data_IF_066019937356
#
_entry.id   IF_066019937356
#
_cell.length_a   1.000
_cell.length_b   1.000
_cell.length_c   1.000
_cell.angle_alpha   90.00
_cell.angle_beta   90.00
_cell.angle_gamma   90.00
#
_symmetry.space_group_name_H-M   'P 1'
#
loop_
_entity.id
_entity.type
_entity.pdbx_description
1 polymer ?
#
# COMPACT_ATOMS: atom_id res chain seq x y z
N UNK A 1 11.28 -17.72 -8.16
CA UNK A 1 10.45 -16.92 -7.35
C UNK A 1 11.16 -16.03 -6.41
N UNK A 2 10.23 -15.21 -6.14
CA UNK A 2 10.35 -14.35 -5.36
C UNK A 2 8.48 -13.80 -4.51
N UNK A 3 9.51 -13.59 -3.12
CA UNK A 3 7.24 -12.89 -2.56
C UNK A 3 8.03 -12.05 -2.05
N UNK A 4 6.54 -11.09 -1.43
CA UNK A 4 6.70 -10.03 -1.07
C UNK A 4 6.36 -9.70 0.43
N UNK A 5 7.15 -9.11 1.55
CA UNK A 5 6.69 -9.07 2.48
C UNK A 5 5.30 -7.45 2.22
N UNK A 6 4.51 -7.50 2.53
CA UNK A 6 3.98 -6.39 3.07
C UNK A 6 3.52 -6.05 4.41
N UNK A 7 4.15 -6.18 5.23
CA UNK A 7 4.10 -5.95 6.46
C UNK A 7 5.96 -5.43 6.76
N UNK A 8 7.00 -5.28 5.73
CA UNK A 8 8.04 -4.82 6.24
C UNK A 8 8.17 -3.38 5.82
N UNK A 9 8.70 -2.41 6.25
CA UNK A 9 8.91 -0.86 6.19
C UNK A 9 9.00 -0.81 4.68
N UNK A 10 8.73 -0.10 3.79
CA UNK A 10 8.74 0.36 2.52
C UNK A 10 9.79 1.29 2.33
N UNK A 11 10.35 1.94 3.33
CA UNK A 11 10.78 3.43 3.11
C UNK A 11 9.81 4.92 2.55
N UNK A 12 10.62 5.78 2.41
CA UNK A 12 10.17 7.06 2.07
C UNK A 12 9.89 7.10 0.41
N UNK A 13 10.35 6.44 -0.57
CA UNK A 13 10.33 6.75 -1.86
C UNK A 13 8.55 5.81 -2.84
N UNK A 14 8.35 4.89 -1.33
CA UNK A 14 7.36 3.91 -2.10
C UNK A 14 5.80 4.24 -1.16
N UNK A 15 4.81 4.72 -1.60
CA UNK A 15 2.87 4.40 -0.93
C UNK A 15 2.60 3.22 -0.64
N UNK A 16 2.40 3.35 0.72
CA UNK A 16 2.41 2.26 1.49
C UNK A 16 1.05 1.46 1.22
N UNK A 17 0.01 2.39 0.88
CA UNK A 17 -1.32 1.65 -0.02
C UNK A 17 -0.83 1.26 -1.26
N UNK A 18 -0.30 1.51 -2.19
CA UNK A 18 -0.04 0.76 -3.58
C UNK A 18 0.95 -0.35 -2.66
N UNK A 19 1.91 -0.39 -1.76
CA UNK A 19 2.63 -1.52 -1.77
C UNK A 19 1.85 -2.56 -1.06
N UNK A 20 1.05 -2.00 -0.50
CA UNK A 20 -0.31 -3.04 0.72
C UNK A 20 -1.03 -3.45 -0.76
N UNK A 21 -1.12 -3.27 -2.33
CA UNK A 21 -1.51 -3.36 -3.31
C UNK A 21 -0.49 -4.34 -4.40
N UNK A 22 0.49 -4.46 -4.26
CA UNK A 22 2.06 -5.60 -5.41
C UNK A 22 1.16 -7.07 -4.90
N UNK A 23 1.19 -7.60 -5.99
CA UNK A 23 1.14 -8.88 -6.17
C UNK A 23 2.36 -9.46 -4.80
N UNK A 24 1.51 -10.35 -4.05
CA UNK A 24 2.07 -11.39 -3.26
C UNK A 24 3.45 -12.08 -3.71
N UNK A 25 3.57 -13.16 -4.83
CA UNK A 25 4.96 -13.25 -5.33
C UNK A 25 4.80 -12.89 -6.74
N UNK A 26 5.99 -13.15 -7.24
CA UNK A 26 6.44 -13.21 -8.53
C UNK A 26 7.50 -14.45 -8.94
N UNK A 27 7.14 -14.67 -10.44
CA UNK A 27 8.19 -16.27 -10.23
C UNK A 27 7.32 -17.13 -11.82
N UNK A 28 6.07 -16.62 -12.31
CA UNK A 28 5.35 -17.29 -12.97
C UNK A 28 5.69 -16.99 -14.66
N UNK A 29 7.02 -17.14 -14.53
CA UNK A 29 7.66 -17.20 -16.23
C UNK A 29 9.54 -16.86 -15.70
N UNK A 30 9.97 -16.90 -16.98
CA UNK A 30 11.81 -16.48 -16.92
C UNK A 30 12.40 -15.59 -16.15
N UNK A 31 13.35 -15.34 -15.86
CA UNK A 31 14.30 -14.54 -14.62
C UNK A 31 13.98 -13.59 -15.57
N UNK A 32 14.05 -13.35 -16.93
CA UNK A 32 13.82 -11.86 -17.63
C UNK A 32 12.73 -10.84 -17.09
N UNK A 33 11.37 -12.06 -17.15
CA UNK A 33 9.96 -11.47 -17.24
C UNK A 33 10.13 -10.99 -15.42
N UNK A 34 10.18 -11.71 -14.73
CA UNK A 34 10.47 -11.61 -13.14
C UNK A 34 10.86 -10.44 -12.55
N UNK A 35 12.20 -10.15 -13.23
CA UNK A 35 13.08 -8.38 -13.39
C UNK A 35 11.97 -7.75 -13.64
N UNK A 36 11.46 -7.89 -14.92
CA UNK A 36 11.00 -6.44 -15.40
C UNK A 36 9.04 -6.71 -14.30
N UNK A 37 9.28 -7.77 -13.87
CA UNK A 37 7.40 -6.72 -13.39
C UNK A 37 7.38 -6.55 -12.08
N UNK A 38 8.73 -7.54 -11.53
CA UNK A 38 9.06 -6.73 -9.65
C UNK A 38 9.75 -5.12 -10.03
N UNK A 39 9.78 -5.14 -11.27
CA UNK A 39 10.74 -3.50 -11.20
C UNK A 39 10.05 -2.53 -11.93
N UNK A 40 8.44 -2.99 -12.76
CA UNK A 40 7.41 -2.16 -13.02
C UNK A 40 6.38 -2.08 -11.52
N UNK A 41 6.28 -3.16 -10.99
CA UNK A 41 5.45 -3.22 -9.70
C UNK A 41 5.85 -1.92 -8.75
N UNK A 42 7.45 -2.22 -8.73
CA UNK A 42 7.94 -1.43 -7.91
C UNK A 42 7.88 0.62 -8.24
N UNK A 43 7.81 0.80 -9.85
CA UNK A 43 7.54 1.69 -10.27
C UNK A 43 6.34 2.34 -10.31
N UNK A 44 5.35 1.31 -10.02
CA UNK A 44 3.78 1.56 -10.38
C UNK A 44 3.65 1.92 -8.47
N UNK A 45 4.31 1.31 -7.37
CA UNK A 45 4.15 1.39 -6.40
C UNK A 45 4.86 2.85 -5.53
N UNK A 46 5.93 3.30 -6.61
CA UNK A 46 6.21 4.64 -6.04
C UNK A 46 5.12 5.71 -6.01
N UNK A 47 6.09 6.86 -4.76
CA UNK A 47 5.34 7.80 -4.72
C UNK A 47 5.93 9.01 -6.19
N UNK A 48 7.03 9.10 -6.31
CA UNK A 48 7.81 9.32 -7.51
C UNK A 48 8.53 8.37 -8.16
N UNK A 49 7.92 8.03 -9.08
CA UNK A 49 9.09 6.90 -9.76
C UNK A 49 10.26 7.29 -10.51
N UNK A 50 10.03 9.08 -10.79
CA UNK A 50 11.36 9.62 -11.05
C UNK A 50 12.46 9.16 -10.01
N UNK A 51 12.20 9.26 -9.13
CA UNK A 51 13.05 9.22 -7.84
C UNK A 51 13.45 7.99 -7.79
N UNK A 52 12.64 6.75 -7.80
CA UNK A 52 13.06 5.54 -7.48
C UNK A 52 14.30 5.39 -8.88
N UNK A 53 14.03 5.53 -10.29
CA UNK A 53 14.66 5.01 -11.61
C UNK A 53 16.04 6.15 -11.60
N UNK A 54 16.16 6.91 -10.68
CA UNK A 54 17.35 7.57 -10.44
C UNK A 54 18.47 7.50 -8.93
N UNK A 55 17.48 5.99 -8.15
CA UNK A 55 18.29 5.44 -7.48
C UNK A 55 18.71 4.15 -7.69
N UNK A 56 18.40 3.73 -8.58
CA UNK A 56 18.41 2.26 -9.50
C UNK A 56 19.60 2.14 -10.16
N UNK A 57 20.67 1.49 -9.78
CA UNK A 57 21.68 1.08 -10.29
C UNK A 57 21.40 0.21 -11.98
N UNK A 58 22.03 1.07 -12.69
CA UNK A 58 21.94 0.94 -14.55
C UNK A 58 23.13 -0.01 -14.54
N UNK A 59 23.04 -0.86 -15.44
CA UNK A 59 23.15 -2.05 -16.40
C UNK A 59 23.22 -1.79 -18.04
N UNK A 60 24.52 -2.59 -18.54
CA UNK A 60 24.46 -1.99 -19.94
C UNK A 60 24.17 -3.33 -21.09
N UNK A 61 23.63 -4.80 -20.57
CA UNK A 61 23.59 -5.91 -21.42
C UNK A 61 21.95 -6.17 -21.14
N UNK A 62 21.48 -5.83 -19.89
CA UNK A 62 20.34 -6.20 -19.06
C UNK A 62 18.67 -5.39 -19.44
N UNK A 63 17.75 -6.13 -18.83
CA UNK A 63 16.29 -5.75 -19.47
C UNK A 63 15.97 -4.34 -19.32
N UNK A 64 15.26 -3.65 -20.26
CA UNK A 64 14.66 -2.58 -20.36
C UNK A 64 13.45 -2.36 -19.80
N UNK A 65 13.61 -1.08 -19.18
CA UNK A 65 12.08 -0.94 -18.76
C UNK A 65 11.53 0.37 -19.04
N UNK A 66 10.51 0.81 -19.57
CA UNK A 66 10.23 2.34 -19.98
C UNK A 66 8.96 2.24 -19.44
N UNK A 67 9.13 3.57 -18.83
CA UNK A 67 7.77 3.97 -17.94
C UNK A 67 8.06 5.53 -18.91
N UNK A 68 6.54 6.01 -18.99
CA UNK A 68 5.84 7.45 -19.30
C UNK A 68 5.81 8.31 -18.20
N UNK A 69 6.65 9.77 -18.27
CA UNK A 69 7.20 10.60 -16.95
C UNK A 69 6.14 11.46 -17.75
N UNK A 70 5.44 12.41 -17.27
CA UNK A 70 5.63 13.69 -17.45
C UNK A 70 5.85 13.73 -19.15
N UNK A 71 3.89 13.14 -19.59
CA UNK A 71 4.48 13.06 -20.76
C UNK A 71 5.33 12.77 -21.95
N UNK A 72 6.66 12.58 -21.14
CA UNK A 72 7.87 11.75 -21.58
C UNK A 72 8.15 10.23 -21.38
N UNK A 73 8.39 9.33 -22.23
CA UNK A 73 8.84 7.64 -22.20
C UNK A 73 10.51 8.04 -21.62
N UNK A 74 10.60 7.52 -20.49
CA UNK A 74 11.61 7.14 -19.59
C UNK A 74 12.42 5.98 -19.56
N UNK A 75 13.39 5.45 -20.51
CA UNK A 75 13.57 3.48 -20.24
C UNK A 75 14.83 3.90 -19.21
N UNK A 76 15.07 2.80 -18.54
CA UNK A 76 16.49 2.55 -18.11
C UNK A 76 16.90 1.31 -18.55
N UNK A 77 17.54 0.65 -18.53
CA UNK A 77 18.49 -0.39 -18.40
C UNK A 77 18.91 -0.84 -17.06
N UNK A 78 18.59 -2.10 -16.90
CA UNK A 78 18.80 -2.97 -15.93
C UNK A 78 20.29 -4.10 -15.72
N UNK A 79 21.08 -4.27 -15.09
CA UNK A 79 22.38 -5.44 -15.34
C UNK A 79 21.87 -6.64 -15.55
N UNK A 80 22.35 -7.14 -16.54
CA UNK A 80 21.75 -8.64 -17.08
C UNK A 80 22.25 -9.50 -15.36
N UNK A 81 21.54 -10.31 -15.63
CA UNK A 81 21.71 -11.92 -14.22
C UNK A 81 21.29 -12.81 -15.10
N UNK A 82 22.76 -13.85 -14.64
CA UNK A 82 22.37 -15.37 -15.07
C UNK A 82 22.53 -15.99 -14.30
N UNK A 83 22.22 -15.75 -12.79
CA UNK A 83 21.79 -16.42 -11.66
C UNK A 83 20.71 -15.56 -11.00
N UNK A 84 19.97 -16.87 -10.77
CA UNK A 84 18.93 -15.84 -9.57
C UNK A 84 19.23 -15.19 -8.24
N UNK A 85 20.62 -15.62 -7.98
CA UNK A 85 20.85 -14.97 -6.70
C UNK A 85 21.85 -13.58 -6.97
N UNK A 86 22.07 -13.47 -8.15
CA UNK A 86 23.09 -11.88 -8.28
C UNK A 86 21.33 -11.10 -8.28
N UNK A 87 20.76 -11.32 -8.96
CA UNK A 87 19.54 -10.64 -8.88
C UNK A 87 18.72 -10.67 -7.53
N UNK A 88 18.87 -11.30 -6.44
CA UNK A 88 18.35 -11.04 -5.37
C UNK A 88 19.36 -10.49 -4.29
N UNK A 89 20.74 -10.40 -4.61
CA UNK A 89 21.71 -9.55 -3.68
C UNK A 89 21.66 -8.17 -4.91
N UNK A 90 21.74 -7.80 -5.77
CA UNK A 90 20.76 -6.58 -6.19
C UNK A 90 19.91 -6.10 -5.94
N UNK A 91 18.46 -6.73 -5.84
CA UNK A 91 17.44 -6.38 -4.98
C UNK A 91 17.40 -6.06 -3.96
N UNK A 92 18.38 -6.85 -2.96
CA UNK A 92 18.49 -6.07 -1.77
C UNK A 92 19.05 -5.35 -1.64
N UNK A 93 20.50 -5.07 -2.50
CA UNK A 93 21.00 -3.38 -2.85
C UNK A 93 20.22 -2.40 -3.06
N UNK A 94 18.92 -2.58 -3.97
CA UNK A 94 18.27 -1.37 -4.32
C UNK A 94 17.60 -1.22 -3.02
N UNK A 95 16.63 -1.76 -2.42
CA UNK A 95 15.91 -1.72 -1.23
C UNK A 95 16.66 -0.86 0.00
N UNK A 96 17.59 -1.12 -0.24
CA UNK A 96 18.89 -0.64 0.77
C UNK A 96 19.28 1.07 0.56
N UNK A 97 19.12 0.99 -1.09
CA UNK A 97 18.98 2.68 -1.69
C UNK A 97 17.71 3.48 -1.63
N UNK A 98 17.21 2.24 -1.55
CA UNK A 98 15.89 2.96 -1.34
C UNK A 98 14.87 3.11 0.01
N UNK A 99 15.64 3.09 0.83
CA UNK A 99 15.13 2.99 2.22
C UNK A 99 14.28 2.41 2.96
N UNK A 100 14.36 1.15 2.15
CA UNK A 100 13.01 -0.26 2.29
C UNK A 100 13.86 -1.08 3.17
N UNK A 101 13.25 -2.09 3.84
CA UNK A 101 13.32 -2.97 4.17
C UNK A 101 14.25 -4.12 3.49
N UNK A 102 15.28 -4.47 3.48
CA UNK A 102 15.79 -5.82 2.06
C UNK A 102 15.15 -6.91 2.70
N UNK A 103 14.14 -6.85 3.47
CA UNK A 103 13.13 -8.60 3.44
C UNK A 103 11.73 -7.96 2.85
N UNK A 104 11.99 -6.84 2.15
CA UNK A 104 10.03 -6.52 1.61
C UNK A 104 10.56 -7.71 0.29
N UNK A 105 11.18 -8.06 0.01
CA UNK A 105 11.54 -9.07 -0.83
C UNK A 105 12.16 -10.54 -0.33
N UNK A 106 11.51 -11.33 -0.34
CA UNK A 106 12.62 -12.54 -0.68
C UNK A 106 12.16 -14.34 -1.52
N UNK A 107 13.35 -14.95 -1.41
CA UNK A 107 13.01 -15.92 -2.30
C UNK A 107 12.48 -17.19 -1.56
N UNK A 108 12.82 -17.04 -0.15
CA UNK A 108 11.85 -18.29 0.79
C UNK A 108 11.11 -17.34 1.78
N UNK A 109 10.15 -18.01 2.63
CA UNK A 109 9.09 -17.15 3.65
C UNK A 109 10.06 -17.22 4.65
N UNK A 110 10.40 -15.44 4.97
CA UNK A 110 11.11 -15.31 6.21
C UNK A 110 10.74 -14.74 6.87
N UNK A 111 10.82 -14.84 8.18
CA UNK A 111 10.26 -13.55 9.14
C UNK A 111 11.30 -12.10 8.91
N UNK A 112 10.26 -10.78 9.38
CA UNK A 112 11.62 -9.44 9.51
C UNK A 112 11.55 -9.13 10.72
N UNK A 113 12.89 -9.48 11.02
CA UNK A 113 13.30 -9.20 13.01
C UNK A 113 13.66 -7.72 12.97
N UNK A 114 13.77 -7.18 11.92
CA UNK A 114 14.28 -5.19 11.57
C UNK A 114 12.59 -4.50 11.43
N UNK A 115 12.05 -5.16 11.27
CA UNK A 115 10.36 -4.35 10.98
C UNK A 115 9.54 -4.42 12.53
N UNK A 116 8.72 -3.62 13.00
CA UNK A 116 8.01 -3.54 13.98
C UNK A 116 6.40 -4.54 13.61
N UNK A 117 6.37 -4.61 12.58
CA UNK A 117 4.94 -4.91 12.29
C UNK A 117 4.93 -6.47 12.61
N UNK A 118 6.19 -7.27 12.89
CA UNK A 118 6.37 -8.94 12.77
C UNK A 118 5.62 -9.35 14.52
N UNK A 119 4.63 -8.82 14.36
CA UNK A 119 3.44 -9.60 15.32
C UNK A 119 2.32 -10.31 15.55
N UNK A 120 1.18 -9.72 13.68
CA UNK A 120 0.00 -10.37 13.55
C UNK A 120 0.28 -10.78 12.16
N UNK A 121 0.97 -11.53 11.53
CA UNK A 121 -0.13 -12.83 10.57
C UNK A 121 0.33 -14.27 10.69
N UNK A 122 0.29 -15.04 12.27
CA UNK A 122 1.03 -16.62 11.69
C UNK A 122 0.21 -16.85 12.98
N UNK A 123 -0.99 -16.77 12.70
CA UNK A 123 -2.52 -17.56 13.38
C UNK A 123 -3.86 -17.54 12.48
N UNK A 124 -3.85 -18.30 11.71
CA UNK A 124 -5.13 -18.66 10.87
C UNK A 124 -5.41 -19.71 10.61
N UNK A 125 -6.33 -20.46 11.42
CA UNK A 125 -7.05 -22.10 10.77
C UNK A 125 -5.92 -23.26 10.35
N UNK A 126 -5.34 -23.40 11.55
CA UNK A 126 -4.87 -25.33 11.80
C UNK A 126 -5.30 -25.95 12.88
N UNK A 127 -6.62 -25.72 13.07
CA UNK A 127 -7.20 -26.87 14.11
C UNK A 127 -8.79 -26.40 13.92
N UNK A 128 -9.27 -27.33 13.93
CA UNK A 128 -10.97 -27.33 14.14
C UNK A 128 -11.28 -28.95 14.26
N UNK A 129 -10.74 -29.65 15.85
CA UNK A 129 -11.99 -30.64 16.50
C UNK A 129 -11.84 -30.11 17.52
N UNK A 130 -13.25 -30.18 17.84
CA UNK A 130 -13.61 -29.57 19.24
C UNK A 130 -13.98 -31.40 20.20
N UNK A 131 -14.53 -31.01 21.59
CA UNK A 131 -14.22 -30.05 22.44
C UNK A 131 -13.87 -31.10 23.61
N UNK A 132 -13.66 -30.28 25.01
CA UNK A 132 -14.05 -30.56 26.39
C UNK A 132 -13.56 -29.89 27.13
N UNK A 133 -14.40 -29.34 28.69
CA UNK A 133 -14.11 -28.96 30.12
C UNK A 133 -13.11 -27.87 30.05
N UNK A 134 -13.30 -26.73 31.10
CA UNK A 134 -14.38 -26.48 31.59
C UNK A 134 -13.82 -24.73 32.62
N UNK A 135 -14.80 -24.17 32.80
CA UNK A 135 -14.94 -23.16 34.01
C UNK A 135 -13.57 -22.38 34.03
N UNK A 136 -13.79 -20.90 34.03
CA UNK A 136 -13.57 -20.09 35.01
C UNK A 136 -14.23 -18.97 34.67
N UNK A 137 -15.43 -18.22 34.86
CA UNK A 137 -15.84 -17.25 35.86
C UNK A 137 -15.39 -16.14 35.46
N UNK A 138 -16.21 -15.42 34.57
CA UNK A 138 -16.35 -13.87 34.86
C UNK A 138 -17.84 -13.10 36.06
N UNK A 139 -17.83 -12.23 35.76
CA UNK A 139 -18.85 -11.43 37.07
C UNK A 139 -18.57 -11.83 38.95
N UNK A 140 -18.74 -10.45 39.46
CA UNK A 140 -19.58 -9.67 39.12
C UNK A 140 -18.82 -8.21 40.14
N UNK A 141 -19.21 -6.50 39.97
CA UNK A 141 -19.08 -5.71 40.53
C UNK A 141 -18.50 -5.06 41.63
N UNK A 142 -17.97 -4.19 41.53
CA UNK A 142 -18.98 -2.97 42.66
C UNK A 142 -18.36 -1.46 41.72
N UNK A 143 -19.39 -0.70 41.91
CA UNK A 143 -19.54 0.65 41.76
C UNK A 143 -20.13 1.56 42.56
N UNK A 144 -19.85 2.81 43.13
CA UNK A 144 -20.17 3.87 43.37
C UNK A 144 -19.92 5.11 43.06
N UNK A 145 -20.09 6.03 42.27
CA UNK A 145 -21.37 6.97 42.42
C UNK A 145 -21.38 8.45 43.09
N UNK A 146 -20.74 9.62 42.40
CA UNK A 146 -21.74 10.42 42.31
C UNK A 146 -21.46 11.12 41.09
N UNK A 147 -22.69 12.77 40.40
CA UNK A 147 -23.15 13.20 41.63
C UNK A 147 -23.00 14.61 42.43
N UNK A 148 -23.82 15.79 41.08
CA UNK A 148 -24.79 16.23 40.84
C UNK A 148 -24.60 17.56 39.59
N UNK A 149 -25.48 18.23 38.83
CA UNK A 149 -25.97 19.34 38.35
C UNK A 149 -25.36 19.75 37.01
N UNK A 150 -25.95 20.60 36.17
CA UNK A 150 -27.47 21.44 35.68
C UNK A 150 -27.05 22.78 36.50
N UNK A 151 -27.90 23.63 35.37
CA UNK A 151 -28.50 23.93 34.55
C UNK A 151 -28.55 25.24 33.96
N UNK A 152 -29.57 26.02 32.64
CA UNK A 152 -29.30 27.20 32.31
C UNK A 152 -30.31 27.25 30.73
N UNK A 153 -30.73 28.44 30.73
CA UNK A 153 -31.46 27.68 29.64
C UNK A 153 -31.83 29.64 29.03
N UNK A 154 -32.74 29.74 27.76
CA UNK A 154 -32.88 31.31 27.56
C UNK A 154 -32.42 32.25 26.34
N UNK A 155 -33.24 33.00 25.66
CA UNK A 155 -34.57 32.99 24.68
C UNK A 155 -34.26 33.63 23.86
N UNK A 156 -35.24 33.57 22.44
CA UNK A 156 -35.80 34.31 21.67
C UNK A 156 -34.61 34.90 21.11
N UNK A 157 -35.35 35.61 19.61
CA UNK A 157 -36.25 35.94 18.53
C UNK A 157 -36.20 36.06 16.91
N UNK A 158 -37.47 35.96 16.32
CA UNK A 158 -37.12 35.66 15.41
C UNK A 158 -37.83 36.95 14.43
N UNK A 159 -37.66 36.92 13.10
CA UNK A 159 -38.34 38.21 12.39
C UNK A 159 -37.69 37.57 10.93
N UNK A 160 -38.19 36.88 10.20
CA UNK A 160 -39.24 37.02 9.02
C UNK A 160 -38.71 38.06 8.21
N UNK A 161 -38.63 37.68 6.80
CA UNK A 161 -38.70 38.65 5.01
C UNK A 161 -39.05 37.11 4.54
N UNK A 162 -39.94 37.86 3.55
CA UNK A 162 -40.73 36.67 2.61
C UNK A 162 -40.46 36.83 1.46
N UNK A 163 -40.59 35.40 0.47
CA UNK A 163 -41.00 35.06 -1.27
C UNK A 163 -40.28 36.12 -2.17
N UNK A 164 -39.78 34.86 -3.03
CA UNK A 164 -40.40 34.73 -4.71
C UNK A 164 -39.16 34.13 -5.33
N UNK A 165 -39.96 33.79 -6.30
CA UNK A 165 -39.37 32.82 -7.10
C UNK A 165 -39.54 33.97 -8.49
N UNK A 166 -39.27 33.39 -9.90
CA UNK A 166 -39.52 31.79 -10.43
C UNK A 166 -38.24 31.74 -11.31
N UNK A 167 -37.90 30.27 -12.09
CA UNK A 167 -37.68 30.49 -13.28
C UNK A 167 -38.20 30.46 -14.46
N UNK A 168 -37.58 30.99 -15.67
CA UNK A 168 -37.91 30.63 -16.78
C UNK A 168 -37.24 29.65 -17.46
N UNK A 169 -37.50 29.03 -18.54
CA UNK A 169 -36.60 27.69 -19.59
C UNK A 169 -37.30 28.87 -21.21
N UNK A 170 -36.25 27.80 -21.84
CA UNK A 170 -36.63 27.61 -23.37
C UNK A 170 -34.93 27.72 -24.15
N UNK A 171 -34.61 26.26 -24.77
CA UNK A 171 -33.84 26.76 -26.17
C UNK A 171 -34.80 27.22 -27.40
N UNK A 172 -34.15 27.63 -28.47
CA UNK A 172 -34.58 26.49 -29.64
C UNK A 172 -33.55 26.76 -30.89
N UNK A 173 -33.49 25.65 -31.57
CA UNK A 173 -32.35 25.50 -32.76
C UNK A 173 -32.52 26.22 -33.74
N UNK A 174 -31.48 26.25 -34.28
CA UNK A 174 -31.28 26.45 -36.10
C UNK A 174 -29.40 26.23 -36.47
N UNK A 175 -29.00 25.52 -37.71
CA UNK A 175 -29.09 24.90 -38.58
C UNK A 175 -28.02 24.62 -39.94
N UNK A 176 -28.33 23.16 -40.24
CA UNK A 176 -27.31 23.04 -41.41
C UNK A 176 -27.24 23.55 -42.46
N UNK A 177 -26.08 23.83 -43.01
CA UNK A 177 -26.00 23.07 -44.52
C UNK A 177 -25.38 22.02 -43.78
#
# INVERSE_FOLDING_TARGET
TLYVNHNCSCGPYFDPKKVKALPSQFGNGPISTVIRDVFQAFLMAAISPRQILSLLKRGEEGECITLNLESKPTSIRLPAFVEEEDFYVYMRRQLEQLCACERMLFRRQEVCDKCPTVQQSVNLDREKTTPRSEKRRWSTENSPAQEQKAQGMQATVNVDSTLSGPIPAKQPRKSVP
#
